data_IF_915856130758
#
_entry.id   IF_915856130758
#
_cell.length_a   1.000
_cell.length_b   1.000
_cell.length_c   1.000
_cell.angle_alpha   90.00
_cell.angle_beta   90.00
_cell.angle_gamma   90.00
#
_symmetry.space_group_name_H-M   'P 1'
#
loop_
_entity.id
_entity.type
_entity.pdbx_description
1 polymer ?
#
# COMPACT_ATOMS: atom_id res chain seq x y z
N UNK A 1 27.96 1.33 17.86
CA UNK A 1 29.28 1.75 17.17
C UNK A 1 28.28 1.91 15.59
N UNK A 2 28.27 2.72 14.96
CA UNK A 2 27.50 2.75 12.98
C UNK A 2 28.11 1.32 12.75
N UNK A 3 27.69 0.62 11.78
CA UNK A 3 28.41 0.02 11.09
C UNK A 3 28.88 0.27 10.15
N UNK A 4 28.94 1.34 9.45
CA UNK A 4 29.77 1.63 8.56
C UNK A 4 29.90 3.38 8.79
N UNK A 5 31.10 3.97 8.08
CA UNK A 5 31.45 5.15 8.59
C UNK A 5 31.09 6.07 7.72
N UNK A 6 30.24 5.89 6.60
CA UNK A 6 29.74 6.92 5.97
C UNK A 6 28.63 7.35 6.60
N UNK A 7 28.56 9.26 6.00
CA UNK A 7 28.06 10.21 6.19
C UNK A 7 27.14 10.83 5.02
N UNK A 8 26.30 11.25 5.44
CA UNK A 8 25.41 12.09 4.31
C UNK A 8 24.34 12.82 4.55
N UNK A 9 24.50 13.88 3.55
CA UNK A 9 23.33 15.16 3.65
C UNK A 9 21.94 15.28 3.43
N UNK A 10 21.12 15.03 4.00
CA UNK A 10 19.71 15.01 3.67
C UNK A 10 19.40 16.28 2.84
N UNK A 11 18.45 16.85 1.96
CA UNK A 11 17.78 17.16 1.64
C UNK A 11 16.21 16.96 0.94
N UNK A 12 15.16 18.15 1.18
CA UNK A 12 13.78 17.97 1.03
C UNK A 12 13.74 18.02 -0.56
N UNK A 13 12.77 17.88 -1.03
CA UNK A 13 12.18 18.01 -2.73
C UNK A 13 11.93 19.32 -3.35
N UNK A 14 12.97 20.38 -2.70
CA UNK A 14 13.30 21.65 -3.35
C UNK A 14 14.71 21.85 -3.17
N UNK A 15 15.34 20.52 -2.69
CA UNK A 15 17.35 21.31 -2.89
C UNK A 15 17.71 21.85 -1.67
N UNK A 16 16.93 22.13 -0.61
CA UNK A 16 16.96 22.49 0.90
C UNK A 16 17.44 21.38 1.65
N UNK A 17 18.99 21.70 2.53
CA UNK A 17 19.48 20.96 3.24
C UNK A 17 18.75 21.50 4.34
N UNK A 18 17.99 19.61 4.80
CA UNK A 18 17.24 19.32 5.74
C UNK A 18 18.65 19.04 7.08
N UNK A 19 19.37 18.42 6.49
CA UNK A 19 20.40 17.59 7.63
C UNK A 19 21.80 16.83 7.52
N UNK A 20 22.88 17.61 7.98
CA UNK A 20 24.73 16.95 7.40
C UNK A 20 24.37 16.38 8.25
N UNK A 21 26.05 15.00 7.85
CA UNK A 21 26.42 14.74 8.78
C UNK A 21 25.27 12.99 9.63
N UNK A 22 24.75 13.35 8.57
CA UNK A 22 23.71 11.87 9.05
C UNK A 22 24.72 10.30 8.82
N UNK A 23 24.79 9.22 9.93
CA UNK A 23 25.19 8.41 9.37
C UNK A 23 24.14 7.53 8.54
N UNK A 24 25.13 6.40 7.45
CA UNK A 24 24.17 6.19 6.23
C UNK A 24 23.44 5.05 7.25
N UNK A 25 23.44 4.16 8.02
CA UNK A 25 22.44 3.32 8.46
C UNK A 25 21.29 3.79 9.20
N UNK A 26 21.26 5.25 9.51
CA UNK A 26 20.16 5.57 9.50
C UNK A 26 18.66 5.82 9.07
N UNK A 27 19.39 5.80 7.33
CA UNK A 27 18.51 5.31 6.31
C UNK A 27 17.85 3.90 6.55
N UNK A 28 18.60 3.02 6.60
CA UNK A 28 18.22 1.84 6.81
C UNK A 28 16.96 1.15 7.34
N UNK A 29 16.12 0.35 6.62
CA UNK A 29 14.37 0.05 6.45
C UNK A 29 14.67 -0.89 7.75
N UNK A 30 15.53 -1.63 8.16
CA UNK A 30 15.80 -1.98 9.26
C UNK A 30 15.73 -1.21 10.83
N UNK A 31 16.03 0.41 10.21
CA UNK A 31 16.06 0.85 11.53
C UNK A 31 15.47 2.00 12.01
N UNK A 32 15.08 2.93 10.33
CA UNK A 32 14.49 3.79 10.38
C UNK A 32 12.60 3.83 10.48
N UNK A 33 12.52 4.27 11.79
CA UNK A 33 10.88 4.21 11.92
C UNK A 33 9.71 5.25 10.42
N UNK A 34 10.15 5.39 10.46
CA UNK A 34 9.39 6.25 9.20
C UNK A 34 9.14 5.05 7.82
N UNK A 35 10.21 4.91 7.51
CA UNK A 35 10.73 3.35 6.39
C UNK A 35 9.57 2.35 7.34
N UNK A 36 9.31 1.53 8.29
CA UNK A 36 8.64 0.64 9.34
C UNK A 36 7.60 0.75 8.96
N UNK A 37 7.05 2.52 9.48
CA UNK A 37 6.12 3.06 9.30
C UNK A 37 5.56 2.49 7.71
N UNK A 38 5.53 2.71 6.60
CA UNK A 38 5.54 2.79 5.79
C UNK A 38 5.00 1.58 5.20
N UNK A 39 6.07 0.70 5.57
CA UNK A 39 6.35 -0.44 4.96
C UNK A 39 4.92 -1.24 5.82
N UNK A 40 4.37 -1.20 6.98
CA UNK A 40 3.71 -1.61 8.11
C UNK A 40 2.24 -0.74 7.44
N UNK A 41 2.25 0.48 6.87
CA UNK A 41 1.18 0.91 6.05
C UNK A 41 0.49 -0.09 4.70
N UNK A 42 2.01 -0.45 4.08
CA UNK A 42 1.94 -0.97 3.18
C UNK A 42 1.04 -2.56 2.97
N UNK A 43 1.18 -2.99 4.28
CA UNK A 43 0.75 -4.90 4.64
C UNK A 43 -0.26 -4.26 5.35
N UNK A 44 -0.62 -3.34 5.97
CA UNK A 44 -2.12 -3.34 6.80
C UNK A 44 -3.52 -2.54 6.18
N UNK A 45 -2.92 -1.44 5.75
CA UNK A 45 -4.09 -0.66 4.66
C UNK A 45 -4.93 -1.99 3.62
N UNK A 46 -6.12 -1.22 3.18
CA UNK A 46 -7.10 -2.18 2.97
C UNK A 46 -8.08 -1.21 2.04
N UNK A 47 -8.64 -0.49 0.45
CA UNK A 47 -9.17 0.32 0.26
C UNK A 47 -10.32 -0.61 0.40
N UNK A 48 -11.48 -0.07 0.71
CA UNK A 48 -13.31 -0.67 0.30
C UNK A 48 -13.76 0.21 -0.69
N UNK A 49 -14.27 -0.29 -1.34
CA UNK A 49 -15.28 0.82 -2.26
C UNK A 49 -16.77 0.16 -2.15
N UNK A 50 -17.41 0.99 -0.88
CA UNK A 50 -18.79 0.91 -0.39
C UNK A 50 -19.81 1.32 -1.79
N UNK A 51 -19.51 2.44 -2.46
CA UNK A 51 -20.05 2.77 -3.63
C UNK A 51 -19.84 1.78 -4.99
N UNK A 52 -19.02 1.13 -5.15
CA UNK A 52 -19.19 0.03 -5.53
C UNK A 52 -19.70 -1.43 -5.70
N UNK A 53 -19.74 -1.58 -4.37
CA UNK A 53 -20.81 -2.35 -3.94
C UNK A 53 -21.98 -2.37 -4.26
N UNK A 54 -22.63 -1.08 -3.72
CA UNK A 54 -24.26 -0.85 -3.70
C UNK A 54 -24.44 -0.79 -5.40
N UNK A 55 -23.26 -0.15 -6.24
CA UNK A 55 -23.69 -0.52 -7.76
C UNK A 55 -23.83 -1.48 -8.02
N UNK A 56 -22.85 -2.87 -7.66
CA UNK A 56 -22.85 -4.00 -8.42
C UNK A 56 -23.89 -4.68 -7.71
N UNK A 57 -24.66 -4.93 -6.38
CA UNK A 57 -25.50 -5.12 -5.92
C UNK A 57 -26.62 -5.21 -6.63
N UNK A 58 -26.94 -3.67 -6.71
CA UNK A 58 -28.26 -3.21 -7.31
C UNK A 58 -28.31 -3.60 -9.30
N UNK A 59 -27.33 -3.81 -9.93
CA UNK A 59 -27.23 -4.54 -11.00
C UNK A 59 -27.15 -5.80 -10.91
N UNK A 60 -26.97 -6.76 -10.12
CA UNK A 60 -26.43 -8.18 -10.12
C UNK A 60 -24.95 -8.48 -10.80
N UNK A 61 -24.27 -7.07 -10.71
CA UNK A 61 -22.60 -7.24 -11.68
C UNK A 61 -21.78 -7.60 -10.32
N UNK A 62 -21.93 -8.32 -10.13
CA UNK A 62 -20.76 -9.25 -9.08
C UNK A 62 -19.83 -10.02 -9.59
N UNK A 63 -19.04 -10.38 -9.05
CA UNK A 63 -17.44 -11.15 -9.59
C UNK A 63 -16.75 -10.48 -10.62
N UNK A 64 -15.91 -11.39 -11.43
CA UNK A 64 -14.67 -10.58 -12.43
C UNK A 64 -15.49 -10.00 -14.11
N UNK A 65 -16.35 -8.86 -14.52
CA UNK A 65 -17.00 -8.92 -15.43
C UNK A 65 -18.30 -9.72 -15.88
N UNK A 66 -18.90 -9.96 -14.55
CA UNK A 66 -19.60 -11.14 -14.42
C UNK A 66 -21.46 -10.35 -14.22
N UNK A 67 -22.15 -10.75 -14.68
CA UNK A 67 -23.81 -9.98 -14.04
C UNK A 67 -24.50 -11.42 -13.98
N UNK A 68 -25.16 -11.12 -13.01
CA UNK A 68 -26.21 -12.65 -12.83
C UNK A 68 -27.38 -12.00 -12.46
N UNK A 69 -28.46 -12.35 -13.66
CA UNK A 69 -29.85 -11.70 -14.07
C UNK A 69 -30.69 -12.06 -12.63
N UNK A 70 -31.43 -11.59 -11.88
CA UNK A 70 -32.30 -12.05 -10.72
C UNK A 70 -31.48 -12.06 -9.44
N UNK A 71 -30.24 -11.54 -9.59
CA UNK A 71 -29.82 -11.59 -8.26
C UNK A 71 -29.39 -10.24 -7.55
N UNK A 72 -30.12 -9.42 -8.17
CA UNK A 72 -29.96 -8.07 -7.82
C UNK A 72 -30.71 -7.44 -6.25
N UNK A 73 -30.23 -7.17 -5.70
CA UNK A 73 -29.97 -6.81 -4.23
C UNK A 73 -29.85 -5.15 -4.31
N UNK A 74 -31.08 -4.49 -4.09
CA UNK A 74 -31.29 -2.91 -3.75
C UNK A 74 -31.13 -2.54 -2.12
N UNK A 75 -29.80 -1.99 -1.45
CA UNK A 75 -29.21 -1.74 -0.49
C UNK A 75 -29.00 -0.38 -0.67
N UNK A 76 -29.27 0.32 0.73
CA UNK A 76 -29.18 1.61 0.60
C UNK A 76 -27.85 1.89 1.63
N UNK A 77 -26.75 1.42 0.65
CA UNK A 77 -25.10 1.27 1.67
C UNK A 77 -24.56 3.06 1.60
N UNK A 78 -25.12 3.97 0.97
CA UNK A 78 -24.87 5.17 1.16
C UNK A 78 -25.70 5.94 2.17
N UNK A 79 -26.65 5.55 2.11
CA UNK A 79 -27.31 6.14 3.23
C UNK A 79 -27.08 5.70 4.64
N UNK A 80 -26.34 4.31 4.84
CA UNK A 80 -26.13 3.79 6.08
C UNK A 80 -24.56 3.55 6.37
N UNK A 81 -23.97 4.49 5.73
CA UNK A 81 -21.94 4.54 6.12
C UNK A 81 -21.75 4.59 7.09
N UNK A 82 -22.36 5.17 7.94
CA UNK A 82 -21.83 5.51 9.63
C UNK A 82 -21.92 3.72 10.39
N UNK A 83 -23.36 3.52 10.24
CA UNK A 83 -23.59 2.01 10.81
C UNK A 83 -22.30 1.27 10.51
N UNK A 84 -22.41 0.93 8.71
CA UNK A 84 -21.13 0.21 8.18
C UNK A 84 -20.25 0.30 8.83
N UNK A 85 -19.34 1.74 8.51
CA UNK A 85 -17.95 1.33 9.20
C UNK A 85 -18.08 0.92 10.61
N UNK A 86 -18.62 1.32 11.80
CA UNK A 86 -19.09 1.08 12.82
C UNK A 86 -18.62 -0.17 12.69
N UNK A 87 -19.57 -1.41 12.43
CA UNK A 87 -19.77 -2.72 12.13
C UNK A 87 -18.10 -2.98 11.59
N UNK A 88 -17.75 -2.70 10.45
CA UNK A 88 -16.67 -2.94 9.60
C UNK A 88 -15.73 -2.93 10.92
N UNK A 89 -15.29 -1.32 11.60
CA UNK A 89 -14.28 -1.10 12.75
C UNK A 89 -14.17 -1.87 13.69
N UNK A 90 -15.59 -2.93 14.21
CA UNK A 90 -15.72 -3.24 15.66
C UNK A 90 -15.32 -5.09 15.13
N UNK A 91 -15.35 -5.31 13.61
CA UNK A 91 -14.91 -6.86 13.17
C UNK A 91 -13.44 -6.94 13.35
N UNK A 92 -12.84 -5.77 12.57
CA UNK A 92 -11.35 -5.87 11.73
C UNK A 92 -10.44 -5.28 13.54
N UNK A 93 -11.40 -5.08 14.24
CA UNK A 93 -10.49 -4.81 15.82
C UNK A 93 -10.05 -5.75 16.50
N UNK A 94 -9.41 -5.96 17.44
CA UNK A 94 -8.92 -7.11 18.21
C UNK A 94 -9.41 -6.78 19.62
N UNK A 95 -8.51 -5.56 20.04
CA UNK A 95 -9.29 -4.93 21.36
C UNK A 95 -9.57 -3.59 21.46
N UNK A 96 -10.81 -3.10 22.50
CA UNK A 96 -11.11 -1.99 22.30
C UNK A 96 -9.82 -0.96 22.98
N UNK A 97 -9.79 0.02 21.65
CA UNK A 97 -9.03 0.94 21.63
C UNK A 97 -8.04 0.72 21.25
N UNK A 98 -7.72 -0.54 20.46
CA UNK A 98 -6.32 -1.00 19.63
C UNK A 98 -5.88 0.05 18.40
N UNK A 99 -4.88 0.06 17.57
CA UNK A 99 -4.59 0.59 16.51
C UNK A 99 -5.57 0.65 15.31
N UNK A 100 -7.07 0.09 15.14
CA UNK A 100 -7.62 -0.07 13.98
C UNK A 100 -8.01 1.30 13.74
N UNK A 101 -8.07 1.94 12.40
CA UNK A 101 -8.08 3.55 11.64
C UNK A 101 -8.94 3.33 10.48
N UNK A 102 -10.09 3.53 10.30
CA UNK A 102 -10.86 3.74 9.30
C UNK A 102 -10.65 5.51 8.83
N UNK A 103 -10.52 5.44 7.67
CA UNK A 103 -10.39 7.05 6.96
C UNK A 103 -11.83 7.01 5.65
N UNK A 104 -12.56 7.58 5.95
CA UNK A 104 -13.43 8.39 4.82
C UNK A 104 -13.00 8.98 3.61
N UNK A 105 -13.28 8.38 2.41
CA UNK A 105 -13.18 9.41 1.01
C UNK A 105 -14.39 9.28 0.52
N UNK A 106 -14.84 10.46 -0.68
CA UNK A 106 -15.70 10.46 -1.70
C UNK A 106 -17.04 10.49 -0.55
N UNK A 107 -17.59 11.25 0.11
CA UNK A 107 -18.39 10.85 1.53
C UNK A 107 -18.77 9.40 1.95
N UNK A 108 -17.54 8.68 2.08
CA UNK A 108 -17.84 7.24 3.13
C UNK A 108 -17.86 6.40 1.90
N UNK A 109 -18.04 6.64 0.40
CA UNK A 109 -17.99 5.64 -0.76
C UNK A 109 -16.93 4.87 -0.98
N UNK A 110 -15.78 5.48 -0.47
CA UNK A 110 -14.51 4.86 -0.30
C UNK A 110 -13.97 4.89 1.27
N UNK A 111 -13.77 3.48 1.94
CA UNK A 111 -12.97 3.56 2.80
C UNK A 111 -11.96 3.28 2.64
N UNK A 112 -10.31 3.82 3.51
CA UNK A 112 -9.33 3.05 3.54
C UNK A 112 -9.62 2.30 5.17
N UNK A 113 -9.02 1.20 5.21
CA UNK A 113 -8.88 0.46 6.83
C UNK A 113 -7.79 0.13 7.01
N UNK A 114 -7.09 0.27 7.64
CA UNK A 114 -5.70 -0.31 8.43
C UNK A 114 -6.10 -0.89 9.50
N UNK A 115 -5.86 -2.26 9.09
CA UNK A 115 -5.79 -3.46 10.10
C UNK A 115 -5.14 -3.50 11.44
N UNK A 116 -5.35 -3.94 12.55
CA UNK A 116 -4.73 -3.45 13.59
C UNK A 116 -3.24 -4.54 13.87
N UNK A 117 -2.50 -3.98 14.19
CA UNK A 117 -0.90 -4.63 13.92
C UNK A 117 -0.68 -6.84 14.54
N UNK A 118 -1.38 -6.60 15.65
CA UNK A 118 -1.83 -7.86 16.11
C UNK A 118 -2.22 -8.97 15.16
N UNK A 119 -3.12 -8.84 14.45
CA UNK A 119 -3.68 -9.62 13.12
C UNK A 119 -2.45 -9.45 12.29
N UNK A 120 -1.61 -9.20 12.03
CA UNK A 120 -0.30 -8.85 10.94
C UNK A 120 0.79 -10.13 12.01
N UNK A 121 0.92 -9.60 13.45
CA UNK A 121 1.91 -10.28 14.39
C UNK A 121 1.45 -11.62 13.87
N UNK A 122 0.28 -11.90 14.09
CA UNK A 122 -0.13 -13.03 13.81
C UNK A 122 -0.32 -14.36 12.68
N UNK A 123 -0.01 -13.75 11.60
CA UNK A 123 -0.36 -13.83 10.51
C UNK A 123 1.25 -14.50 9.91
N UNK A 124 1.08 -15.29 9.41
CA UNK A 124 2.41 -15.94 8.09
C UNK A 124 2.50 -14.75 7.09
N UNK A 125 1.55 -14.12 6.28
CA UNK A 125 1.73 -12.86 5.89
C UNK A 125 0.44 -12.01 5.40
N UNK A 126 0.81 -10.90 4.30
CA UNK A 126 -0.23 -9.70 4.84
C UNK A 126 -1.50 -9.54 3.98
N UNK A 127 -1.58 -10.69 3.50
CA UNK A 127 -3.15 -10.80 3.14
C UNK A 127 -4.29 -11.22 3.93
N UNK A 128 -3.81 -11.55 5.20
CA UNK A 128 -4.78 -11.75 6.47
C UNK A 128 -5.41 -10.38 6.38
N UNK A 129 -4.61 -9.20 6.38
CA UNK A 129 -5.38 -7.72 6.50
C UNK A 129 -6.64 -7.52 5.12
N UNK A 130 -6.43 -8.08 3.79
CA UNK A 130 -7.14 -8.14 2.36
C UNK A 130 -8.39 -8.54 3.53
N UNK A 131 -7.86 -10.17 3.54
CA UNK A 131 -9.49 -10.84 3.91
C UNK A 131 -9.94 -10.63 5.29
N UNK A 132 -9.75 -10.39 6.58
CA UNK A 132 -10.69 -9.89 7.36
C UNK A 132 -11.24 -8.39 7.08
N UNK A 133 -10.62 -7.33 6.39
CA UNK A 133 -11.27 -6.07 6.11
C UNK A 133 -12.62 -6.81 5.04
N UNK A 134 -12.13 -7.53 3.92
CA UNK A 134 -13.24 -8.46 3.46
C UNK A 134 -14.97 -8.93 3.69
N UNK A 135 -14.24 -9.96 4.46
CA UNK A 135 -15.08 -10.68 5.92
C UNK A 135 -16.03 -9.32 6.62
N UNK A 136 -15.04 -8.55 7.11
CA UNK A 136 -15.84 -7.47 7.93
C UNK A 136 -16.79 -7.04 7.22
N UNK A 137 -16.57 -6.38 5.94
CA UNK A 137 -17.12 -5.59 5.20
C UNK A 137 -18.49 -6.33 4.44
N UNK A 138 -18.19 -7.87 4.41
CA UNK A 138 -19.38 -8.60 3.67
C UNK A 138 -20.25 -8.78 5.54
N UNK A 139 -19.78 -8.72 6.40
CA UNK A 139 -20.88 -9.41 7.78
C UNK A 139 -21.51 -8.32 8.16
N UNK A 140 -20.67 -6.83 8.25
CA UNK A 140 -21.50 -5.52 8.39
C UNK A 140 -22.46 -5.21 7.27
N UNK A 141 -22.70 -5.65 6.11
CA UNK A 141 -23.68 -5.50 5.25
C UNK A 141 -24.73 -6.27 5.21
N UNK A 142 -24.57 -7.37 5.32
CA UNK A 142 -25.42 -8.32 5.65
C UNK A 142 -26.19 -8.11 6.74
N UNK A 143 -25.43 -7.96 7.70
CA UNK A 143 -25.97 -7.79 8.88
C UNK A 143 -27.07 -6.04 8.81
N UNK A 144 -26.23 -5.42 8.62
CA UNK A 144 -27.09 -3.77 8.86
C UNK A 144 -28.43 -4.03 7.69
N UNK A 145 -28.85 -4.19 6.49
CA UNK A 145 -29.74 -4.59 5.88
C UNK A 145 -30.60 -6.14 6.03
N UNK A 146 -29.88 -6.81 6.87
CA UNK A 146 -30.58 -7.65 7.39
C UNK A 146 -30.93 -9.15 5.95
N UNK A 147 -29.92 -8.78 5.38
CA UNK A 147 -29.62 -9.86 4.02
C UNK A 147 -29.84 -11.41 4.23
N UNK A 148 -30.79 -12.02 4.01
CA UNK A 148 -31.10 -13.25 4.08
C UNK A 148 -30.12 -14.51 3.84
N UNK A 149 -30.12 -15.30 4.17
CA UNK A 149 -29.20 -16.86 4.09
C UNK A 149 -28.73 -16.97 2.64
N UNK A 150 -29.88 -16.84 1.74
CA UNK A 150 -30.32 -17.45 0.48
C UNK A 150 -29.56 -16.21 -0.57
N UNK A 151 -29.48 -15.05 -0.04
CA UNK A 151 -28.81 -13.66 -1.04
C UNK A 151 -27.40 -13.25 -0.41
N UNK A 152 -27.18 -13.41 1.02
CA UNK A 152 -25.59 -13.01 1.66
C UNK A 152 -24.66 -13.55 0.50
N UNK A 153 -24.89 -14.66 -0.24
CA UNK A 153 -23.73 -15.12 -1.07
C UNK A 153 -23.56 -13.97 -2.29
N UNK A 154 -24.41 -13.42 -2.24
CA UNK A 154 -24.31 -12.24 -3.47
C UNK A 154 -23.30 -10.60 -2.95
N UNK A 155 -23.68 -11.05 -1.57
CA UNK A 155 -22.88 -9.95 -0.75
C UNK A 155 -21.56 -9.97 -0.84
N UNK A 156 -21.40 -11.12 -0.41
CA UNK A 156 -19.97 -11.83 -0.62
C UNK A 156 -19.67 -11.55 -2.08
N UNK A 157 -20.29 -12.24 -3.16
CA UNK A 157 -19.59 -11.99 -4.62
C UNK A 157 -19.33 -10.54 -4.68
N UNK A 158 -19.77 -9.33 -4.56
CA UNK A 158 -20.03 -8.32 -4.57
C UNK A 158 -18.50 -7.54 -3.76
N UNK A 159 -17.92 -8.06 -2.62
CA UNK A 159 -17.23 -7.69 -1.80
C UNK A 159 -15.66 -8.72 -1.97
N UNK A 160 -16.14 -9.62 -2.13
CA UNK A 160 -14.48 -10.78 -2.96
C UNK A 160 -14.32 -11.04 -4.19
N UNK A 161 -15.37 -10.71 -4.87
CA UNK A 161 -15.63 -11.00 -6.36
C UNK A 161 -15.40 -12.48 -6.81
N UNK A 162 -14.72 -12.70 -7.83
CA UNK A 162 -15.01 -14.41 -8.26
C UNK A 162 -14.30 -15.08 -7.46
N UNK A 163 -13.33 -14.48 -6.01
CA UNK A 163 -12.58 -15.38 -5.09
C UNK A 163 -13.85 -16.40 -4.29
N UNK A 164 -13.48 -17.82 -4.18
CA UNK A 164 -12.15 -18.41 -4.88
C UNK A 164 -11.83 -18.97 -6.18
N UNK A 165 -12.79 -19.03 -7.28
CA UNK A 165 -12.66 -19.56 -8.27
C UNK A 165 -11.41 -18.49 -9.05
N UNK A 166 -11.41 -17.29 -8.90
CA UNK A 166 -9.87 -16.28 -8.94
C UNK A 166 -9.21 -16.50 -7.82
N UNK A 167 -7.65 -16.48 -8.00
CA UNK A 167 -6.89 -16.56 -7.23
C UNK A 167 -6.76 -15.32 -5.79
N UNK A 168 -7.28 -13.93 -6.90
CA UNK A 168 -7.53 -12.26 -5.92
C UNK A 168 -8.25 -12.70 -6.13
N UNK A 169 -8.78 -11.20 -5.09
CA UNK A 169 -10.40 -11.00 -5.20
C UNK A 169 -10.99 -9.57 -6.29
N UNK A 170 -11.04 -10.45 -7.62
CA UNK A 170 -11.12 -10.39 -9.08
C UNK A 170 -12.81 -9.69 -8.94
N UNK A 171 -12.81 -8.41 -9.24
CA UNK A 171 -14.02 -8.15 -9.32
C UNK A 171 -14.77 -7.40 -7.81
N UNK A 172 -14.00 -7.70 -6.99
CA UNK A 172 -14.43 -7.31 -5.67
C UNK A 172 -14.46 -6.00 -5.68
N UNK A 173 -14.63 -5.49 -4.00
CA UNK A 173 -14.48 -4.13 -3.53
C UNK A 173 -13.65 -3.50 -2.79
N UNK A 174 -12.70 -5.01 -2.03
CA UNK A 174 -11.41 -4.50 -1.46
C UNK A 174 -9.94 -4.81 -2.13
N UNK A 175 -9.43 -4.09 -1.95
CA UNK A 175 -7.65 -4.03 -2.59
C UNK A 175 -6.98 -3.46 -1.85
N UNK A 176 -5.42 -3.96 -2.03
CA UNK A 176 -4.35 -3.02 -1.71
C UNK A 176 -3.30 -2.74 -2.16
N UNK A 177 -2.60 -2.07 -1.81
CA UNK A 177 -1.60 -2.04 -3.13
C UNK A 177 -0.09 -2.99 -3.07
N UNK A 178 -0.03 -3.73 -2.41
CA UNK A 178 0.81 -4.83 -2.54
C UNK A 178 -0.51 -6.19 -3.21
N UNK A 179 -0.07 -6.87 -4.37
CA UNK A 179 -0.21 -7.97 -5.14
C UNK A 179 -0.71 -9.80 -3.81
N UNK A 180 -1.18 -10.36 -3.96
CA UNK A 180 -1.36 -11.27 -3.31
C UNK A 180 -0.02 -12.14 -3.45
N UNK A 181 0.05 -12.86 -2.26
CA UNK A 181 1.28 -13.99 -2.07
C UNK A 181 1.88 -14.77 -3.60
N UNK A 182 0.85 -15.37 -3.93
CA UNK A 182 1.08 -16.23 -5.36
C UNK A 182 1.36 -15.62 -6.27
N UNK A 183 1.46 -14.11 -6.47
CA UNK A 183 1.75 -13.60 -7.59
C UNK A 183 3.38 -12.73 -7.74
N UNK A 184 4.06 -13.19 -6.47
CA UNK A 184 5.53 -12.96 -6.11
C UNK A 184 5.89 -14.12 -7.32
N UNK A 185 7.35 -12.97 -7.51
CA UNK A 185 7.97 -14.04 -8.65
C UNK A 185 9.02 -14.72 -7.81
N UNK A 186 9.53 -14.52 -6.39
CA UNK A 186 10.16 -14.91 -5.76
C UNK A 186 9.81 -14.81 -4.08
N UNK A 187 11.09 -15.84 -3.25
CA UNK A 187 10.61 -15.42 -2.14
C UNK A 187 11.32 -13.81 -1.61
N UNK A 188 10.57 -13.22 -0.64
CA UNK A 188 10.65 -12.02 -0.17
C UNK A 188 10.48 -10.72 -1.08
N UNK A 189 9.62 -10.87 -2.32
CA UNK A 189 9.09 -10.04 -3.54
C UNK A 189 8.49 -9.06 -3.44
N UNK A 190 7.69 -9.05 -1.78
CA UNK A 190 6.13 -8.66 -2.30
C UNK A 190 5.88 -7.59 -2.10
N UNK A 191 7.26 -6.43 -1.39
CA UNK A 191 7.16 -4.72 -1.57
C UNK A 191 7.77 -4.42 -2.98
N UNK A 192 8.20 -5.30 -3.93
CA UNK A 192 8.45 -5.33 -5.05
C UNK A 192 7.23 -5.27 -6.58
N UNK A 193 6.51 -6.09 -5.72
CA UNK A 193 4.97 -6.51 -6.43
C UNK A 193 4.10 -5.30 -6.31
N UNK A 194 4.22 -3.90 -6.05
CA UNK A 194 3.90 -2.59 -5.95
C UNK A 194 3.77 -1.82 -7.47
N UNK A 195 2.85 -1.87 -8.05
CA UNK A 195 2.47 -1.15 -9.32
C UNK A 195 3.29 0.48 -9.30
N UNK A 196 3.94 0.98 -10.18
CA UNK A 196 4.71 2.06 -10.29
C UNK A 196 3.85 2.90 -10.27
N UNK A 197 2.52 2.55 -11.35
CA UNK A 197 1.00 3.75 -10.79
C UNK A 197 0.43 3.77 -9.55
N UNK A 198 0.50 3.38 -8.50
CA UNK A 198 0.40 3.40 -7.46
C UNK A 198 1.29 4.48 -6.44
N UNK A 199 2.65 4.16 -6.85
CA UNK A 199 3.84 5.31 -5.75
C UNK A 199 3.70 6.54 -6.79
N UNK A 200 3.38 6.32 -7.95
CA UNK A 200 2.83 7.78 -8.79
C UNK A 200 1.42 8.41 -8.28
N UNK A 201 0.68 8.04 -7.96
CA UNK A 201 -1.00 8.40 -7.59
C UNK A 201 -0.82 8.41 -5.83
N UNK A 202 -0.03 7.78 -5.41
CA UNK A 202 0.09 8.10 -3.80
C UNK A 202 0.80 9.27 -3.76
N UNK A 203 2.03 9.76 -4.01
CA UNK A 203 2.84 11.45 -4.07
C UNK A 203 2.33 12.41 -4.98
N UNK A 204 1.11 11.80 -5.42
CA UNK A 204 0.18 12.94 -6.17
C UNK A 204 1.22 13.92 -7.53
N UNK A 205 1.87 13.01 -8.01
CA UNK A 205 3.04 12.67 -8.97
C UNK A 205 3.98 13.82 -9.34
N UNK A 206 4.41 14.35 -7.38
CA UNK A 206 5.32 14.67 -6.95
C UNK A 206 6.57 13.66 -7.70
N UNK A 207 7.29 14.41 -8.70
CA UNK A 207 9.08 13.10 -9.41
C UNK A 207 10.14 12.52 -7.82
N UNK A 208 10.52 13.83 -7.23
CA UNK A 208 11.23 13.10 -5.70
C UNK A 208 10.50 12.50 -5.06
N UNK A 209 9.02 12.91 -4.48
CA UNK A 209 8.45 11.68 -3.49
C UNK A 209 8.33 10.69 -4.11
N UNK A 210 7.60 10.32 -5.37
CA UNK A 210 7.72 9.29 -6.37
C UNK A 210 8.69 8.27 -6.52
N UNK A 211 9.70 9.21 -6.45
CA UNK A 211 11.33 8.61 -6.61
C UNK A 211 11.62 7.53 -5.01
N UNK A 212 11.59 8.70 -3.88
CA UNK A 212 11.71 8.04 -2.91
C UNK A 212 10.77 6.72 -2.44
N UNK A 213 9.44 7.06 -2.65
CA UNK A 213 8.31 6.20 -2.14
C UNK A 213 8.69 5.01 -2.78
N UNK A 214 8.93 5.05 -3.94
CA UNK A 214 9.11 3.58 -4.86
C UNK A 214 10.91 2.95 -4.62
N UNK A 215 11.84 3.35 -4.50
CA UNK A 215 12.97 3.46 -3.86
C UNK A 215 13.08 2.94 -2.28
N UNK A 216 11.96 3.46 -1.42
CA UNK A 216 12.11 2.91 -0.25
C UNK A 216 11.22 1.57 -0.34
N UNK A 217 10.46 1.01 -0.87
CA UNK A 217 9.94 -0.17 -1.44
C UNK A 217 10.52 -1.19 -2.00
N UNK A 218 11.12 -0.54 -2.79
CA UNK A 218 11.93 -1.86 -3.58
C UNK A 218 14.01 -1.81 -2.80
N UNK A 219 14.27 -0.72 -1.84
CA UNK A 219 15.05 -0.91 -1.04
C UNK A 219 14.66 -2.34 0.22
N UNK A 220 13.52 -1.81 0.83
CA UNK A 220 12.77 -2.56 1.93
C UNK A 220 12.66 -4.63 1.37
N UNK A 221 12.31 -4.30 -0.04
CA UNK A 221 12.40 -5.22 -0.58
C UNK A 221 13.88 -6.01 -1.08
N UNK A 222 14.98 -5.27 -1.08
CA UNK A 222 15.87 -6.04 -1.42
C UNK A 222 16.87 -6.84 0.42
N UNK A 223 16.14 -5.77 1.27
CA UNK A 223 16.24 -6.64 2.30
C UNK A 223 15.71 -8.48 2.83
N UNK A 224 14.36 -8.06 2.36
CA UNK A 224 13.36 -8.81 2.47
C UNK A 224 13.58 -10.48 1.65
N UNK A 225 14.80 -9.66 0.84
CA UNK A 225 14.94 -10.95 -0.21
C UNK A 225 16.83 -11.33 0.28
N UNK A 226 17.00 -11.09 0.69
CA UNK A 226 18.24 -11.63 1.56
C UNK A 226 19.70 -10.53 0.45
N UNK A 227 19.64 -9.80 -0.31
CA UNK A 227 20.23 -8.87 -1.20
C UNK A 227 20.88 -7.82 -0.10
N UNK A 228 20.30 -7.20 0.53
CA UNK A 228 21.35 -5.98 1.36
C UNK A 228 21.66 -6.95 2.95
N UNK A 229 22.17 -8.30 2.80
CA UNK A 229 23.22 -8.96 3.97
C UNK A 229 24.63 -9.01 3.62
N UNK A 230 25.40 -8.22 4.42
CA UNK A 230 26.72 -9.06 4.45
C UNK A 230 27.76 -8.32 3.62
N UNK A 231 28.10 -7.83 3.01
CA UNK A 231 29.03 -7.49 2.04
C UNK A 231 28.63 -6.23 1.55
N UNK A 232 27.20 -6.60 0.57
CA UNK A 232 26.09 -5.72 -0.40
C UNK A 232 25.30 -4.84 0.44
N UNK A 233 25.30 -4.81 1.66
CA UNK A 233 24.46 -4.11 2.63
C UNK A 233 25.10 -2.70 2.32
N UNK A 234 26.10 -2.45 2.46
CA UNK A 234 26.67 -1.16 2.84
C UNK A 234 26.32 -0.74 1.07
N UNK A 235 26.37 -1.35 -0.54
CA UNK A 235 26.10 -0.56 -1.34
C UNK A 235 25.05 -0.51 -1.43
N UNK A 236 23.93 -1.37 -1.21
CA UNK A 236 22.25 -1.18 -1.11
C UNK A 236 22.11 -0.19 -0.28
N UNK A 237 22.85 0.16 0.89
CA UNK A 237 22.20 1.64 1.49
C UNK A 237 22.66 2.71 0.47
N UNK A 238 24.10 2.96 -0.04
CA UNK A 238 24.19 4.13 -0.58
C UNK A 238 23.50 3.85 -1.92
N UNK A 239 23.33 3.16 -2.12
CA UNK A 239 22.15 3.23 -3.77
C UNK A 239 21.07 4.17 -3.04
N UNK A 240 20.21 3.85 -1.86
CA UNK A 240 18.86 4.28 -1.66
C UNK A 240 19.13 5.41 -1.18
N UNK A 241 20.48 6.03 -0.80
CA UNK A 241 20.39 7.04 -0.04
C UNK A 241 20.63 8.39 -1.55
N UNK A 242 21.24 8.06 -2.29
CA UNK A 242 21.89 8.63 -3.21
C UNK A 242 20.47 8.82 -5.04
N UNK A 243 20.47 7.85 -4.70
CA UNK A 243 19.21 7.15 -5.57
C UNK A 243 17.71 7.84 -5.47
N UNK A 244 17.21 7.30 -4.13
CA UNK A 244 15.88 7.60 -3.67
C UNK A 244 16.26 8.30 -2.86
N UNK A 245 16.87 9.27 -1.99
CA UNK A 245 17.02 10.56 -0.90
C UNK A 245 17.58 10.94 -1.22
N UNK A 246 18.25 11.57 -2.51
CA UNK A 246 19.06 12.66 -3.02
C UNK A 246 19.90 13.31 -2.12
N UNK A 247 20.84 12.14 -1.55
CA UNK A 247 21.93 12.49 -0.65
C UNK A 247 22.89 13.35 -1.06
N UNK A 248 23.16 14.10 -0.16
CA UNK A 248 24.44 15.64 -0.36
C UNK A 248 23.85 15.95 -2.03
N UNK A 249 22.42 16.06 -2.10
CA UNK A 249 21.65 16.94 -2.84
C UNK A 249 21.97 16.49 -4.46
N UNK A 250 23.11 15.50 -5.14
CA UNK A 250 22.95 14.96 -6.18
C UNK A 250 22.19 15.04 -7.13
N UNK A 251 21.10 14.60 -6.80
CA UNK A 251 20.08 14.17 -8.36
C UNK A 251 19.71 15.68 -8.08
N UNK A 252 19.23 15.97 -7.18
CA UNK A 252 18.93 17.43 -7.62
C UNK A 252 19.44 18.73 -8.73
N UNK A 253 20.62 18.37 -8.14
CA UNK A 253 21.72 19.44 -8.74
C UNK A 253 21.93 19.21 -10.27
N UNK A 254 22.28 17.71 -10.41
CA UNK A 254 22.03 16.83 -11.61
C UNK A 254 21.24 17.61 -12.70
N UNK A 255 19.96 17.44 -12.34
CA UNK A 255 18.61 18.34 -13.04
C UNK A 255 18.42 19.56 -13.55
N UNK A 256 18.69 20.22 -12.15
CA UNK A 256 19.43 21.74 -12.02
C UNK A 256 20.13 22.31 -13.31
N UNK A 257 21.10 21.43 -13.22
CA UNK A 257 22.56 21.88 -14.21
C UNK A 257 21.54 21.69 -15.58
N UNK A 258 21.24 20.23 -16.02
CA UNK A 258 20.75 19.96 -16.90
C UNK A 258 19.58 19.74 -17.79
N UNK A 259 18.71 20.42 -16.48
CA UNK A 259 17.26 20.26 -16.95
C UNK A 259 16.49 21.12 -17.81
N UNK A 260 17.43 22.30 -18.52
CA UNK A 260 16.96 23.39 -19.38
C UNK A 260 17.63 22.81 -20.82
N UNK A 261 18.78 22.34 -21.06
CA UNK A 261 19.14 21.50 -22.76
C UNK A 261 19.99 20.35 -22.87
N UNK A 262 19.95 20.07 -21.35
CA UNK A 262 20.99 18.51 -21.25
C UNK A 262 20.31 17.59 -21.90
N UNK A 263 20.93 16.99 -22.00
CA UNK A 263 20.58 15.26 -22.36
C UNK A 263 21.24 14.04 -21.15
N UNK A 264 20.91 13.09 -22.11
CA UNK A 264 21.69 12.00 -21.09
C UNK A 264 23.00 11.62 -21.11
N UNK A 265 23.55 12.43 -22.02
CA UNK A 265 24.98 12.58 -22.50
C UNK A 265 25.68 13.40 -21.40
N UNK A 266 24.98 14.72 -21.41
CA UNK A 266 25.61 15.88 -20.58
C UNK A 266 25.53 15.31 -18.38
N UNK A 267 24.33 14.98 -18.50
CA UNK A 267 24.09 14.16 -17.03
C UNK A 267 25.23 13.46 -16.80
N UNK A 268 25.46 12.44 -17.54
CA UNK A 268 26.56 11.73 -17.64
C UNK A 268 27.82 12.34 -17.53
N UNK A 269 28.61 13.19 -18.00
CA UNK A 269 29.55 14.56 -18.02
C UNK A 269 29.69 14.51 -16.48
N UNK A 270 28.32 15.30 -16.23
CA UNK A 270 28.05 16.17 -15.07
C UNK A 270 28.68 15.32 -13.95
N UNK A 271 28.47 14.15 -13.70
CA UNK A 271 28.32 13.51 -12.93
C UNK A 271 29.77 12.29 -12.46
N UNK A 272 30.98 11.90 -13.64
CA UNK A 272 32.05 11.64 -13.96
C UNK A 272 33.09 12.55 -13.16
#
# INVERSE_FOLDING_TARGET
MAKYADVIDLYDDNGKLLKSNVALEKISPLVNPAIKSLVDNAKRTVAVNLGGVEAALKNGKIGKHQQILGRELNLDIAGNIDAIEAKIKQYVSVEEGDDTEIRRFNDGKLLLVKVPKARIEAAATYDASLLSVAAATTYALVEEFNVDMFDANTVKAAVFGSYPVSQALDGGACSMIMSIPQNNESLGYALRNIPANQTVMMTHRNAMQGAALAATFEQAGQFEMANAVGPFERAQLLIYAYQGLNANNIVYDLVKENGQTGTVGTVMQSLV
#
